data_IF_645453296102
#
_entry.id   IF_645453296102
#
_cell.length_a   1.000
_cell.length_b   1.000
_cell.length_c   1.000
_cell.angle_alpha   90.00
_cell.angle_beta   90.00
_cell.angle_gamma   90.00
#
_symmetry.space_group_name_H-M   'P 1'
#
loop_
_entity.id
_entity.type
_entity.pdbx_description
1 polymer ?
#
# COMPACT_ATOMS: atom_id res chain seq x y z
N UNK A 1 1.28 14.73 19.97
CA UNK A 1 1.00 13.71 19.48
C UNK A 1 2.08 12.61 18.91
N UNK A 2 2.16 11.76 19.98
CA UNK A 2 3.49 10.79 19.83
C UNK A 2 3.26 10.29 18.53
N UNK A 3 4.60 10.81 17.80
CA UNK A 3 4.94 9.83 16.37
C UNK A 3 5.38 8.59 16.74
N UNK A 4 4.50 7.80 16.90
CA UNK A 4 4.72 6.31 16.64
C UNK A 4 4.80 5.53 15.54
N UNK A 5 6.41 5.74 15.73
CA UNK A 5 6.66 4.92 13.92
C UNK A 5 6.04 3.65 13.90
N UNK A 6 5.02 3.11 13.32
CA UNK A 6 4.86 2.08 13.13
C UNK A 6 6.10 0.90 12.85
N UNK A 7 5.75 -0.08 13.34
CA UNK A 7 7.03 -1.49 13.03
C UNK A 7 6.85 -1.55 12.00
N UNK A 8 7.96 -1.64 10.34
CA UNK A 8 8.09 -2.05 9.45
C UNK A 8 7.19 -3.02 8.81
N UNK A 9 7.35 -4.07 10.06
CA UNK A 9 6.90 -5.67 10.36
C UNK A 9 5.17 -5.73 10.22
N UNK A 10 4.84 -4.76 10.75
CA UNK A 10 3.43 -4.50 11.11
C UNK A 10 2.98 -4.10 9.87
N UNK A 11 3.04 -3.15 9.15
CA UNK A 11 3.08 -2.07 8.19
C UNK A 11 3.13 -3.00 6.87
N UNK A 12 3.83 -4.15 6.74
CA UNK A 12 3.86 -4.96 5.62
C UNK A 12 2.76 -5.82 5.84
N UNK A 13 2.46 -6.60 7.04
CA UNK A 13 1.44 -7.43 7.05
C UNK A 13 0.23 -6.96 6.34
N UNK A 14 -0.12 -5.69 6.79
CA UNK A 14 -1.77 -5.03 6.47
C UNK A 14 -1.23 -4.88 5.17
N UNK A 15 -0.26 -4.78 4.63
CA UNK A 15 -0.03 -4.44 2.60
C UNK A 15 -0.40 -5.92 2.36
N UNK A 16 -0.11 -6.81 3.07
CA UNK A 16 -0.45 -8.00 2.23
C UNK A 16 -1.29 -8.95 2.23
N UNK A 17 -2.43 -8.30 3.46
CA UNK A 17 -3.45 -8.89 3.46
C UNK A 17 -4.06 -8.06 2.74
N UNK A 18 -4.45 -6.46 2.90
CA UNK A 18 -5.19 -6.08 1.65
C UNK A 18 -4.47 -6.22 0.27
N UNK A 19 -3.64 -6.67 0.18
CA UNK A 19 -2.87 -6.91 -1.77
C UNK A 19 -3.87 -8.12 -1.82
N UNK A 20 -3.70 -9.06 -0.86
CA UNK A 20 -4.64 -10.38 -1.25
C UNK A 20 -5.92 -10.21 -1.58
N UNK A 21 -6.66 -8.98 -0.58
CA UNK A 21 -8.15 -8.74 -0.84
C UNK A 21 -8.42 -8.37 -2.23
N UNK A 22 -7.39 -7.03 -2.34
CA UNK A 22 -7.65 -6.49 -3.63
C UNK A 22 -7.29 -6.91 -4.74
N UNK A 23 -6.44 -8.11 -4.88
CA UNK A 23 -6.18 -9.14 -5.81
C UNK A 23 -7.37 -9.88 -6.33
N UNK A 24 -7.86 -10.73 -5.05
CA UNK A 24 -9.36 -11.35 -5.00
C UNK A 24 -10.47 -10.32 -5.51
N UNK A 25 -10.66 -9.12 -5.30
CA UNK A 25 -11.99 -8.33 -6.17
C UNK A 25 -11.69 -8.10 -7.56
N UNK A 26 -10.05 -7.88 -8.18
CA UNK A 26 -9.49 -7.52 -9.30
C UNK A 26 -10.05 -8.61 -10.34
N UNK A 27 -9.83 -9.84 -9.79
CA UNK A 27 -9.78 -10.79 -10.40
C UNK A 27 -11.34 -11.26 -10.49
N UNK A 28 -12.50 -10.98 -9.47
CA UNK A 28 -13.65 -11.00 -9.87
C UNK A 28 -14.53 -9.88 -10.46
N UNK A 29 -13.76 -8.80 -10.82
CA UNK A 29 -14.26 -7.19 -11.27
C UNK A 29 -13.60 -7.93 -12.88
N UNK A 30 -13.28 -8.56 -13.42
CA UNK A 30 -12.21 -8.66 -14.67
C UNK A 30 -10.92 -7.72 -14.68
N UNK A 31 -10.38 -6.89 -13.59
CA UNK A 31 -9.24 -6.64 -13.31
C UNK A 31 -7.90 -7.42 -13.32
N UNK A 32 -6.86 -6.93 -13.16
CA UNK A 32 -5.02 -7.31 -13.05
C UNK A 32 -4.83 -6.65 -11.72
N UNK A 33 -3.51 -7.65 -10.99
CA UNK A 33 -2.92 -7.27 -10.46
C UNK A 33 -2.51 -5.68 -10.25
N UNK A 34 -2.29 -5.62 -11.50
CA UNK A 34 -1.61 -3.76 -11.25
C UNK A 34 -2.93 -2.89 -10.98
N UNK A 35 -4.58 -3.39 -11.66
CA UNK A 35 -5.58 -2.31 -11.39
C UNK A 35 -5.90 -2.42 -9.54
N UNK A 36 -5.25 -3.92 -8.61
CA UNK A 36 -5.54 -4.29 -7.37
C UNK A 36 -4.73 -3.08 -6.96
N UNK A 37 -3.67 -2.97 -7.25
CA UNK A 37 -2.72 -1.79 -6.63
C UNK A 37 -3.01 -0.56 -6.62
N UNK A 38 -2.74 -0.09 -7.40
CA UNK A 38 -3.83 1.05 -7.85
C UNK A 38 -5.64 1.54 -6.90
N UNK A 39 -5.79 0.78 -6.91
CA UNK A 39 -7.12 1.06 -6.07
C UNK A 39 -7.12 1.18 -4.59
N UNK A 40 -6.13 0.21 -4.38
CA UNK A 40 -5.57 -0.01 -2.70
C UNK A 40 -4.95 1.22 -2.68
N UNK A 41 -4.04 2.22 -3.21
CA UNK A 41 -3.11 3.45 -3.16
C UNK A 41 -4.55 4.20 -3.22
N UNK A 42 -5.45 4.32 -4.18
CA UNK A 42 -6.27 5.38 -4.37
C UNK A 42 -6.96 5.60 -2.84
N UNK A 43 -7.70 4.29 -2.27
CA UNK A 43 -8.06 4.23 -1.40
C UNK A 43 -7.67 4.43 0.11
N UNK A 44 -6.06 4.26 0.58
CA UNK A 44 -5.36 4.68 1.76
C UNK A 44 -5.68 6.15 1.41
N UNK A 45 -5.51 6.81 0.52
CA UNK A 45 -5.25 8.56 0.29
C UNK A 45 -6.71 9.12 0.97
N UNK A 46 -7.90 8.52 0.11
CA UNK A 46 -9.25 9.01 -0.16
C UNK A 46 -9.78 8.16 1.94
N UNK A 47 -9.38 7.55 2.49
CA UNK A 47 -9.75 7.67 3.57
C UNK A 47 -9.14 8.34 4.45
N UNK A 48 -7.55 8.42 4.09
CA UNK A 48 -6.51 9.09 5.31
C UNK A 48 -7.77 10.77 4.82
N UNK A 49 -7.62 11.28 3.91
CA UNK A 49 -8.26 12.48 3.74
C UNK A 49 -9.89 12.77 4.35
N UNK A 50 -10.57 11.76 4.34
CA UNK A 50 -11.76 11.12 4.95
C UNK A 50 -11.42 11.89 6.51
N UNK A 51 -10.42 10.85 6.95
CA UNK A 51 -10.57 11.06 8.44
C UNK A 51 -9.70 12.31 9.02
N UNK A 52 -9.37 13.27 8.15
CA UNK A 52 -9.10 14.75 8.26
C UNK A 52 -7.50 14.97 8.11
N UNK A 53 -6.89 13.86 7.62
CA UNK A 53 -5.25 14.30 7.22
C UNK A 53 -5.44 15.25 6.05
N UNK A 54 -4.13 16.39 6.18
CA UNK A 54 -4.13 17.28 4.85
C UNK A 54 -3.36 15.76 3.55
N UNK A 55 -4.18 16.86 2.81
CA UNK A 55 -4.14 15.99 1.17
C UNK A 55 -2.56 15.60 0.59
N UNK A 56 -1.70 16.41 0.81
CA UNK A 56 -0.32 16.56 0.40
C UNK A 56 0.71 15.49 1.06
N UNK A 57 -0.01 15.68 3.02
CA UNK A 57 0.52 14.95 3.68
C UNK A 57 -0.06 13.09 3.08
N UNK A 58 -1.02 13.07 2.92
CA UNK A 58 -1.64 11.76 2.59
C UNK A 58 -1.06 10.99 1.22
N UNK A 59 -0.56 11.96 0.43
CA UNK A 59 -0.14 11.64 -0.45
C UNK A 59 1.93 11.03 -0.46
N UNK A 60 2.40 12.09 0.38
CA UNK A 60 3.49 11.37 0.47
C UNK A 60 3.58 10.19 1.47
N UNK A 61 2.48 9.84 2.62
CA UNK A 61 2.69 8.77 3.39
C UNK A 61 2.06 7.39 2.24
N UNK A 62 0.98 7.42 1.50
CA UNK A 62 1.14 6.29 0.66
C UNK A 62 2.30 6.38 -0.46
N UNK A 63 3.16 7.25 -0.80
CA UNK A 63 4.91 7.12 -1.45
C UNK A 63 5.41 6.32 -0.87
N UNK A 64 5.69 6.61 0.25
CA UNK A 64 6.80 6.13 1.18
C UNK A 64 6.59 4.51 1.51
N UNK A 65 5.32 4.26 1.66
CA UNK A 65 4.58 2.90 1.89
C UNK A 65 5.01 2.37 0.40
N UNK A 66 4.34 2.88 -0.60
CA UNK A 66 4.48 2.10 -1.95
C UNK A 66 5.77 1.64 -2.17
N UNK A 67 6.56 3.03 -1.58
CA UNK A 67 8.70 2.23 -2.13
C UNK A 67 9.01 1.11 -1.27
N UNK A 68 8.88 1.16 0.23
CA UNK A 68 8.81 -0.40 0.86
C UNK A 68 8.17 -1.27 0.75
N UNK A 69 7.10 -1.37 0.24
CA UNK A 69 6.62 -2.52 -0.42
C UNK A 69 7.41 -2.92 -1.80
N UNK A 70 7.46 -2.23 -2.52
CA UNK A 70 8.63 -1.93 -4.09
C UNK A 70 9.82 -2.67 -3.46
N UNK A 71 10.56 -2.18 -2.62
CA UNK A 71 11.95 -2.48 -2.39
C UNK A 71 12.10 -4.19 -1.62
N UNK A 72 11.14 -4.49 -0.98
CA UNK A 72 10.83 -5.76 -0.14
C UNK A 72 10.49 -7.04 -1.63
N UNK A 73 9.38 -6.83 -2.69
CA UNK A 73 9.27 -7.31 -3.68
C UNK A 73 9.97 -7.65 -4.61
N UNK A 74 10.97 -6.62 -4.82
CA UNK A 74 12.53 -6.54 -5.70
C UNK A 74 13.55 -7.06 -5.24
N UNK A 75 13.69 -6.97 -3.59
CA UNK A 75 14.83 -7.31 -2.62
C UNK A 75 16.01 -6.76 -3.07
N UNK A 76 16.98 -6.47 -1.89
CA UNK A 76 18.42 -5.73 -1.81
C UNK A 76 19.24 -5.45 -3.39
N UNK A 77 19.17 -6.91 -4.45
CA UNK A 77 19.73 -7.36 -5.54
C UNK A 77 18.76 -6.70 -6.68
N UNK A 78 17.62 -6.16 -6.25
CA UNK A 78 16.74 -5.45 -7.51
C UNK A 78 16.52 -6.66 -8.27
N UNK A 79 16.30 -7.49 -8.25
CA UNK A 79 15.82 -8.87 -8.57
C UNK A 79 14.01 -9.28 -8.28
N UNK A 80 13.23 -9.59 -8.79
CA UNK A 80 11.65 -9.66 -8.41
C UNK A 80 12.33 -11.11 -7.53
N UNK A 81 11.46 -11.17 -5.90
CA UNK A 81 11.79 -12.14 -5.00
C UNK A 81 10.45 -13.24 -5.35
N UNK A 82 10.98 -14.67 -6.00
CA UNK A 82 10.22 -15.61 -6.52
C UNK A 82 8.92 -15.66 -5.12
#
# INVERSE_FOLDING_TARGET
>A
MTDQIEDPKITMRRIEALGTMAVINANNSGGDNATAAADLMCAFVLMAMHNGADPDRALAAMWEHAKVACDDWWGAERRKVQ
#
